data_IF_162014436722
#
_entry.id   IF_162014436722
#
_cell.length_a   1.000
_cell.length_b   1.000
_cell.length_c   1.000
_cell.angle_alpha   90.00
_cell.angle_beta   90.00
_cell.angle_gamma   90.00
#
_symmetry.space_group_name_H-M   'P 1'
#
loop_
_entity.id
_entity.type
_entity.pdbx_description
1 polymer ?
#
# COMPACT_ATOMS: atom_id res chain seq x y z
N UNK A 1 0.97 9.79 -26.76
CA UNK A 1 1.19 9.96 -25.17
C UNK A 1 3.30 9.70 -25.48
N UNK A 2 3.26 11.24 -24.94
CA UNK A 2 5.15 11.30 -25.39
C UNK A 2 6.05 11.53 -23.51
N UNK A 3 7.17 11.01 -23.64
CA UNK A 3 7.64 11.29 -22.33
C UNK A 3 7.29 12.22 -21.57
N UNK A 4 7.03 13.22 -22.06
CA UNK A 4 6.70 14.20 -21.37
C UNK A 4 5.51 14.60 -20.63
N UNK A 5 5.06 13.67 -20.95
CA UNK A 5 3.61 13.34 -20.12
C UNK A 5 3.64 12.18 -18.90
N UNK A 6 4.79 11.40 -18.74
CA UNK A 6 4.95 10.90 -18.06
C UNK A 6 5.86 11.76 -16.91
N UNK A 7 6.46 12.57 -16.71
CA UNK A 7 7.05 13.18 -16.19
C UNK A 7 6.08 14.41 -15.13
N UNK A 8 5.72 14.35 -15.79
CA UNK A 8 4.24 15.55 -15.26
C UNK A 8 3.26 14.38 -13.83
N UNK A 9 3.17 13.39 -14.45
CA UNK A 9 2.77 12.24 -13.53
C UNK A 9 3.57 12.16 -12.63
N UNK A 10 4.89 12.16 -12.50
CA UNK A 10 6.11 12.09 -11.23
C UNK A 10 5.87 13.14 -10.51
N UNK A 11 5.66 14.35 -10.88
CA UNK A 11 5.55 15.64 -10.01
C UNK A 11 5.14 15.24 -8.38
N UNK A 12 6.03 15.19 -7.38
CA UNK A 12 5.94 15.58 -5.86
C UNK A 12 4.21 15.83 -5.61
N UNK A 13 3.32 15.77 -4.93
CA UNK A 13 2.23 16.32 -4.55
C UNK A 13 2.46 17.46 -3.43
N UNK A 14 1.78 18.93 -3.81
CA UNK A 14 2.98 19.77 -2.94
C UNK A 14 1.53 20.10 -1.92
N UNK A 15 0.60 19.57 -2.38
CA UNK A 15 -0.44 19.67 -1.17
C UNK A 15 -1.26 18.24 -0.69
N UNK A 16 -2.01 18.31 0.79
CA UNK A 16 -2.68 17.13 1.48
C UNK A 16 -3.57 16.27 0.42
N UNK A 17 -4.32 17.70 -0.22
CA UNK A 17 -6.16 17.59 -0.90
C UNK A 17 -5.21 17.14 -2.21
N UNK A 18 -4.21 17.07 -3.41
CA UNK A 18 -3.54 16.68 -4.22
C UNK A 18 -2.91 15.18 -3.85
N UNK A 19 -2.60 15.10 -2.68
CA UNK A 19 -2.20 13.22 -2.31
C UNK A 19 -3.38 12.70 -2.46
N UNK A 20 -4.67 13.14 -1.39
CA UNK A 20 -5.42 12.31 -1.62
C UNK A 20 -6.44 12.27 -2.44
N UNK A 21 -5.94 12.88 -3.76
CA UNK A 21 -6.64 12.99 -5.27
C UNK A 21 -5.87 11.77 -5.47
N UNK A 22 -4.30 11.37 -6.01
CA UNK A 22 -3.78 10.49 -5.95
C UNK A 22 -3.80 9.27 -5.19
N UNK A 23 -4.19 9.29 -4.35
CA UNK A 23 -4.37 7.86 -3.64
C UNK A 23 -5.29 7.40 -4.37
N UNK A 24 -6.58 7.96 -4.24
CA UNK A 24 -7.94 7.67 -4.73
C UNK A 24 -7.68 7.46 -6.20
N UNK A 25 -7.35 8.09 -7.50
CA UNK A 25 -6.99 7.62 -8.44
C UNK A 25 -5.88 5.97 -8.77
N UNK A 26 -5.25 5.89 -7.60
CA UNK A 26 -4.25 4.97 -7.14
C UNK A 26 -5.50 4.00 -6.74
N UNK A 27 -5.80 4.08 -5.82
CA UNK A 27 -6.83 2.79 -5.62
C UNK A 27 -7.33 2.43 -6.49
N UNK A 28 -8.38 3.43 -7.52
CA UNK A 28 -9.09 2.95 -8.76
C UNK A 28 -9.10 2.39 -9.90
N UNK A 29 -7.46 2.75 -10.08
CA UNK A 29 -6.50 1.84 -10.82
C UNK A 29 -5.56 0.77 -10.68
N UNK A 30 -6.25 0.34 -9.15
CA UNK A 30 -5.89 -1.42 -9.01
C UNK A 30 -4.25 -1.26 -8.16
N UNK A 31 -3.92 -0.13 -7.79
CA UNK A 31 -2.41 0.01 -6.64
C UNK A 31 -2.37 -0.28 -5.45
N UNK A 32 -1.45 -1.16 -4.88
CA UNK A 32 -1.33 -1.13 -3.57
C UNK A 32 -0.30 0.00 -3.13
N UNK A 33 -0.51 0.37 -2.09
CA UNK A 33 0.04 1.88 -1.77
C UNK A 33 1.54 2.02 -1.34
N UNK A 34 2.06 0.80 -0.63
CA UNK A 34 3.49 0.84 -0.19
C UNK A 34 4.29 0.44 -1.01
N UNK A 35 3.59 -0.88 -1.48
CA UNK A 35 4.02 -1.55 -2.13
C UNK A 35 4.59 -1.49 -3.16
N UNK A 36 4.11 -0.24 -4.07
CA UNK A 36 3.90 0.26 -5.45
C UNK A 36 4.62 1.43 -5.82
N UNK A 37 4.57 1.62 -6.91
CA UNK A 37 5.33 3.16 -7.66
C UNK A 37 5.26 4.10 -7.11
N UNK A 38 4.41 4.32 -6.46
CA UNK A 38 4.33 5.83 -5.25
C UNK A 38 4.82 5.76 -4.55
N UNK A 39 5.78 5.36 -4.10
CA UNK A 39 7.07 5.01 -3.00
C UNK A 39 7.29 6.86 -3.66
N UNK A 40 7.24 7.93 -4.04
CA UNK A 40 7.33 9.17 -4.67
C UNK A 40 6.79 10.09 -3.84
N UNK A 41 5.34 9.29 -3.68
CA UNK A 41 4.11 10.26 -2.58
C UNK A 41 4.88 9.85 -1.17
N UNK A 42 5.79 8.89 -0.69
CA UNK A 42 5.97 9.00 0.62
C UNK A 42 7.26 9.84 1.09
N UNK A 43 7.74 10.33 1.90
CA UNK A 43 8.97 11.35 2.05
C UNK A 43 10.38 10.47 1.86
N UNK A 44 11.51 10.87 1.62
CA UNK A 44 12.56 9.88 1.25
C UNK A 44 12.90 8.79 2.66
N UNK A 45 12.22 9.36 3.80
CA UNK A 45 12.31 8.50 5.64
C UNK A 45 10.99 8.64 6.17
N UNK A 46 10.17 8.03 6.26
CA UNK A 46 9.13 7.72 6.77
C UNK A 46 8.73 6.28 7.71
N UNK A 47 7.60 6.74 8.54
CA UNK A 47 7.37 5.44 9.64
C UNK A 47 5.96 5.09 8.86
N UNK A 48 6.28 3.42 9.14
CA UNK A 48 5.24 2.33 8.98
C UNK A 48 4.77 1.72 9.89
N UNK A 49 3.42 1.55 9.72
CA UNK A 49 3.50 0.21 10.80
C UNK A 49 2.02 -0.59 9.90
N UNK A 50 2.50 -1.85 10.26
CA UNK A 50 0.88 -2.63 9.58
C UNK A 50 0.51 -3.33 11.05
N UNK A 51 -0.95 -3.30 11.14
CA UNK A 51 -2.01 -3.91 12.20
C UNK A 51 -3.17 -4.51 11.82
N UNK A 52 -3.15 -5.85 12.11
CA UNK A 52 -4.57 -6.63 12.30
C UNK A 52 -5.70 -5.64 12.24
N UNK A 53 -6.43 -5.86 11.75
CA UNK A 53 -7.88 -4.92 11.46
C UNK A 53 -8.30 -5.05 12.71
N UNK A 54 -9.46 -3.55 12.74
CA UNK A 54 -9.83 -3.43 14.72
C UNK A 54 -9.43 -2.29 15.28
N UNK A 55 -9.35 -2.36 16.23
CA UNK A 55 -8.67 -1.41 17.13
C UNK A 55 -7.14 -1.17 17.08
N UNK A 56 -6.39 -0.22 16.78
CA UNK A 56 -5.37 0.54 16.90
C UNK A 56 -4.68 -0.23 18.59
N UNK A 57 -3.59 -0.58 18.82
CA UNK A 57 -3.21 -0.19 20.15
C UNK A 57 -2.62 1.41 20.02
N UNK A 58 -2.79 2.00 21.46
CA UNK A 58 -1.89 3.30 21.96
C UNK A 58 -0.89 3.52 21.63
N UNK A 59 -0.36 2.55 21.45
CA UNK A 59 1.37 2.98 20.99
C UNK A 59 1.66 1.86 19.74
N UNK A 60 1.45 1.89 19.11
CA UNK A 60 1.57 1.04 17.72
C UNK A 60 3.38 1.09 17.33
N UNK A 61 4.21 -0.05 17.24
CA UNK A 61 5.51 -0.26 17.12
C UNK A 61 5.02 0.74 15.23
N UNK A 62 6.40 1.59 15.29
CA UNK A 62 6.71 2.07 13.73
C UNK A 62 7.56 1.49 13.74
N UNK A 63 8.14 0.99 12.29
CA UNK A 63 9.40 0.97 11.81
C UNK A 63 9.53 1.97 10.35
N UNK A 64 10.95 2.67 10.85
CA UNK A 64 11.19 3.96 10.33
C UNK A 64 12.31 3.22 8.31
N UNK A 65 11.24 3.55 7.41
CA UNK A 65 11.63 2.40 6.21
C UNK A 65 12.10 3.84 5.52
N UNK A 66 13.48 3.84 4.64
CA UNK A 66 14.03 4.68 3.66
C UNK A 66 13.10 4.18 2.48
N UNK A 67 12.48 5.47 1.76
CA UNK A 67 12.32 5.51 0.35
C UNK A 67 13.09 4.77 -0.89
N UNK A 68 12.77 3.53 -1.22
CA UNK A 68 14.26 3.39 -2.39
C UNK A 68 13.92 3.89 -3.31
N UNK A 69 15.13 3.70 -4.41
CA UNK A 69 15.54 4.35 -5.54
C UNK A 69 13.84 4.15 -5.96
N UNK A 70 13.40 5.42 -6.80
CA UNK A 70 12.60 5.45 -7.90
C UNK A 70 12.34 4.70 -9.43
N UNK A 71 12.25 3.23 -9.44
CA UNK A 71 12.30 2.73 -10.16
C UNK A 71 12.96 1.62 -10.67
N UNK A 72 13.38 1.35 -9.29
CA UNK A 72 14.56 0.16 -9.06
C UNK A 72 14.37 -1.43 -8.99
N UNK A 73 12.98 -1.96 -8.97
CA UNK A 73 12.38 -3.13 -8.90
C UNK A 73 10.71 -3.56 -9.35
N UNK A 74 10.68 -4.84 -9.46
CA UNK A 74 9.18 -5.19 -10.57
C UNK A 74 8.11 -4.20 -9.30
N UNK A 75 7.36 -3.80 -9.46
CA UNK A 75 6.42 -2.54 -9.36
C UNK A 75 5.57 -4.18 -8.41
N UNK A 76 4.95 -4.48 -6.83
CA UNK A 76 3.97 -5.12 -6.86
C UNK A 76 2.95 -5.16 -7.62
N UNK A 77 1.96 -3.99 -8.05
CA UNK A 77 1.00 -3.97 -8.97
C UNK A 77 1.63 -4.59 -10.37
N UNK A 78 2.60 -4.77 -10.26
CA UNK A 78 3.08 -5.53 -12.16
C UNK A 78 2.91 -6.55 -11.73
N UNK A 79 3.48 -7.03 -10.13
CA UNK A 79 3.39 -9.00 -10.05
C UNK A 79 1.86 -8.98 -10.16
N UNK A 80 1.28 -8.33 -9.08
CA UNK A 80 -0.27 -8.71 -8.80
C UNK A 80 -1.17 -8.83 -9.95
N UNK A 81 -1.39 -8.06 -10.77
CA UNK A 81 -1.83 -8.01 -12.14
C UNK A 81 -1.57 -8.96 -13.11
N UNK A 82 -0.30 -9.41 -13.17
CA UNK A 82 0.08 -10.92 -13.68
C UNK A 82 -0.10 -12.22 -12.94
N UNK A 83 -0.18 -12.34 -11.30
CA UNK A 83 -0.54 -13.42 -10.69
C UNK A 83 -2.29 -13.56 -10.73
N UNK A 84 -3.33 -12.21 -10.69
CA UNK A 84 -4.37 -12.55 -10.31
C UNK A 84 -4.64 -11.09 -11.62
N UNK A 85 -5.20 -11.80 -12.57
CA UNK A 85 -5.35 -11.04 -13.80
C UNK A 85 -7.28 -10.42 -13.53
N UNK A 86 -7.77 -10.73 -12.34
CA UNK A 86 -9.49 -10.10 -12.17
C UNK A 86 -9.25 -9.36 -11.53
N UNK A 87 -7.92 -8.96 -11.02
CA UNK A 87 -7.42 -8.19 -9.73
C UNK A 87 -8.38 -6.63 -9.56
N UNK A 88 -9.63 -6.32 -8.34
CA UNK A 88 -9.87 -5.13 -8.46
C UNK A 88 -9.60 -4.42 -6.87
N UNK A 89 -9.62 -3.34 -7.16
CA UNK A 89 -9.59 -2.55 -6.03
C UNK A 89 -10.95 -1.60 -6.07
N UNK A 90 -11.65 -1.85 -4.45
CA UNK A 90 -12.63 -0.58 -4.75
C UNK A 90 -12.40 0.16 -3.11
N UNK A 91 -12.48 1.38 -3.26
CA UNK A 91 -12.64 2.09 -1.49
C UNK A 91 -12.54 3.31 -1.81
N UNK A 92 -11.55 4.11 -1.10
CA UNK A 92 -12.15 5.61 -0.70
C UNK A 92 -10.49 6.14 -0.37
N UNK A 93 -10.08 7.16 -0.90
CA UNK A 93 -9.24 8.29 0.35
C UNK A 93 -9.67 9.31 0.48
N UNK A 94 -10.04 9.95 1.67
CA UNK A 94 -10.61 11.55 2.22
C UNK A 94 -9.50 11.65 3.36
N UNK A 95 -9.06 13.12 3.00
CA UNK A 95 -8.45 14.18 3.74
C UNK A 95 -9.44 13.92 5.40
N UNK A 96 -8.54 14.39 6.34
CA UNK A 96 -9.19 14.82 7.51
C UNK A 96 -8.27 16.00 7.65
N UNK A 97 -9.04 16.39 8.65
CA UNK A 97 -8.13 17.80 9.39
C UNK A 97 -6.77 17.54 10.01
N UNK A 98 -5.73 18.18 9.81
CA UNK A 98 -4.58 18.12 10.26
C UNK A 98 -3.44 17.53 9.16
N UNK A 99 -3.91 17.94 7.95
CA UNK A 99 -2.77 16.68 7.61
C UNK A 99 -2.51 15.25 7.46
N UNK A 100 -3.99 14.70 7.19
CA UNK A 100 -4.46 13.25 7.30
C UNK A 100 -5.35 12.98 6.42
N UNK A 101 -4.87 11.66 5.93
CA UNK A 101 -5.35 11.42 5.01
C UNK A 101 -5.76 9.96 5.64
N UNK A 102 -7.05 9.41 5.30
CA UNK A 102 -7.82 7.92 5.45
C UNK A 102 -8.34 7.68 4.56
N UNK A 103 -8.02 5.80 4.77
CA UNK A 103 -8.47 5.68 3.67
C UNK A 103 -9.20 4.11 3.81
N UNK A 104 -9.80 3.58 3.04
CA UNK A 104 -10.74 2.54 3.08
C UNK A 104 -11.27 1.79 1.66
N UNK A 105 -10.13 0.61 1.23
CA UNK A 105 -10.15 -0.38 0.09
C UNK A 105 -10.49 -1.62 0.47
N UNK A 106 -10.86 -2.54 -0.48
CA UNK A 106 -11.17 -3.97 -0.30
C UNK A 106 -10.34 -4.01 -1.59
N UNK A 107 -9.52 -5.10 -2.13
CA UNK A 107 -9.05 -6.00 -2.96
C UNK A 107 -9.69 -7.51 -3.44
N UNK A 108 -9.93 -7.28 -4.33
CA UNK A 108 -10.99 -8.63 -4.87
C UNK A 108 -10.38 -9.47 -6.19
N UNK A 109 -10.63 -10.45 -6.51
CA UNK A 109 -9.90 -11.37 -7.21
C UNK A 109 -9.70 -12.69 -7.20
N UNK A 110 -9.02 -13.65 -8.16
CA UNK A 110 -8.62 -15.01 -7.59
C UNK A 110 -6.96 -15.37 -7.86
N UNK A 111 -6.39 -15.61 -6.34
CA UNK A 111 -4.97 -16.17 -6.95
C UNK A 111 -4.87 -16.94 -7.12
N UNK A 112 -3.55 -17.72 -7.94
CA UNK A 112 -2.46 -18.90 -8.65
C UNK A 112 -3.37 -19.83 -8.10
N UNK A 113 -3.44 -20.35 -6.83
CA UNK A 113 -3.85 -21.40 -6.18
C UNK A 113 -5.85 -21.49 -6.07
N UNK A 114 -6.17 -21.05 -7.09
CA UNK A 114 -7.24 -20.61 -7.35
C UNK A 114 -8.42 -20.16 -6.08
N UNK A 115 -7.95 -19.23 -5.41
CA UNK A 115 -8.80 -18.98 -4.31
C UNK A 115 -9.44 -18.13 -4.67
N UNK A 116 -10.39 -17.22 -3.71
CA UNK A 116 -11.25 -15.98 -3.89
C UNK A 116 -11.11 -15.43 -3.01
N UNK A 117 -9.92 -14.20 -3.55
CA UNK A 117 -9.69 -13.10 -2.66
C UNK A 117 -10.52 -11.95 -2.17
N UNK A 118 -10.38 -11.72 -1.03
CA UNK A 118 -11.58 -10.79 -0.47
C UNK A 118 -10.60 -9.68 0.61
N UNK A 119 -9.33 -9.12 0.33
CA UNK A 119 -8.73 -8.37 1.35
C UNK A 119 -9.24 -6.94 1.72
N UNK A 120 -9.57 -6.86 2.77
CA UNK A 120 -9.91 -5.60 3.40
C UNK A 120 -9.11 -4.74 3.97
N UNK A 121 -8.90 -3.55 3.41
CA UNK A 121 -8.16 -2.81 4.22
C UNK A 121 -8.29 -1.40 4.50
N UNK A 122 -7.98 -1.05 5.53
CA UNK A 122 -7.57 0.35 6.21
C UNK A 122 -6.68 0.92 6.15
N UNK A 123 -6.35 2.19 5.77
CA UNK A 123 -5.15 2.98 6.19
C UNK A 123 -5.26 4.42 6.65
N UNK A 124 -4.17 5.18 7.25
CA UNK A 124 -4.12 6.27 7.67
C UNK A 124 -2.57 6.95 7.47
N UNK A 125 -2.63 7.87 6.84
CA UNK A 125 -1.30 8.74 6.60
C UNK A 125 -1.10 9.73 7.06
N UNK A 126 -0.30 10.08 7.81
CA UNK A 126 0.19 11.69 8.13
C UNK A 126 1.17 12.64 7.01
N UNK A 127 1.13 13.68 6.81
CA UNK A 127 0.94 13.91 5.40
C UNK A 127 1.74 15.40 6.10
N UNK A 128 2.95 15.58 5.48
CA UNK A 128 4.30 16.95 5.84
C UNK A 128 4.50 17.09 4.19
N UNK A 129 4.47 18.56 4.15
CA UNK A 129 4.55 18.89 2.49
C UNK A 129 4.02 18.15 1.24
N UNK A 130 2.94 17.97 1.33
CA UNK A 130 2.22 16.99 0.47
C UNK A 130 2.60 15.92 0.11
N UNK A 131 3.99 15.11 1.23
CA UNK A 131 4.42 13.88 1.67
C UNK A 131 3.83 12.69 2.61
N UNK A 132 3.78 11.58 2.33
CA UNK A 132 3.22 10.77 3.52
C UNK A 132 4.88 10.29 4.44
N UNK A 133 4.49 10.93 5.69
CA UNK A 133 5.85 10.98 6.19
C UNK A 133 5.41 9.68 7.34
N UNK A 134 4.07 9.66 7.75
CA UNK A 134 4.04 8.69 8.56
C UNK A 134 2.71 7.47 7.74
N UNK A 135 2.56 6.31 7.75
CA UNK A 135 1.77 5.35 7.40
C UNK A 135 1.19 4.19 8.33
N UNK A 136 0.03 3.90 8.59
CA UNK A 136 -0.58 3.12 8.92
C UNK A 136 -1.31 2.48 8.37
N UNK A 137 -1.37 1.19 8.16
CA UNK A 137 -1.87 0.00 7.36
C UNK A 137 -2.71 -1.15 8.03
N UNK A 138 -4.26 -1.48 7.72
CA UNK A 138 -4.55 -2.46 8.92
C UNK A 138 -5.45 -3.16 7.62
N UNK A 139 -4.87 -4.82 7.48
CA UNK A 139 -5.53 -5.78 6.95
C UNK A 139 -6.02 -6.67 7.51
N UNK A 140 -7.00 -7.72 7.25
CA UNK A 140 -7.45 -9.06 7.90
C UNK A 140 -6.84 -10.05 7.41
N UNK A 141 -5.77 -10.41 8.92
CA UNK A 141 -4.23 -11.23 8.73
C UNK A 141 -4.63 -12.45 8.04
N UNK A 142 -5.57 -12.47 8.32
CA UNK A 142 -5.49 -14.29 7.19
C UNK A 142 -5.76 -14.12 5.70
N UNK A 143 -6.35 -12.79 5.33
CA UNK A 143 -6.17 -12.88 3.86
C UNK A 143 -5.02 -12.30 3.60
N UNK A 144 -4.22 -11.41 4.37
CA UNK A 144 -3.54 -10.83 4.34
C UNK A 144 -1.98 -11.68 3.97
N UNK A 145 -2.06 -12.70 4.62
CA UNK A 145 -1.23 -13.91 4.51
C UNK A 145 -1.07 -14.41 3.84
N UNK A 146 -2.50 -15.15 3.06
CA UNK A 146 -3.07 -15.88 1.90
C UNK A 146 -2.63 -14.79 0.68
N UNK A 147 -2.57 -13.08 0.61
CA UNK A 147 -2.24 -12.77 -0.57
C UNK A 147 -0.77 -12.26 -0.51
N UNK A 148 -0.06 -12.61 1.02
CA UNK A 148 1.42 -11.77 0.20
C UNK A 148 2.06 -13.46 0.01
N UNK A 149 1.46 -14.36 0.30
CA UNK A 149 2.35 -15.71 -0.08
C UNK A 149 2.19 -15.96 -1.14
N UNK A 150 1.01 -15.96 -1.98
CA UNK A 150 0.40 -15.47 -3.36
C UNK A 150 1.78 -14.84 -3.84
N UNK A 151 1.82 -13.95 -3.42
CA UNK A 151 3.15 -12.81 -4.57
C UNK A 151 4.31 -12.99 -4.05
N UNK A 152 4.89 -14.55 -3.17
CA UNK A 152 6.15 -13.94 -3.09
C UNK A 152 6.38 -13.47 -1.55
N UNK A 153 5.58 -12.65 -1.36
CA UNK A 153 5.82 -11.58 0.08
C UNK A 153 6.63 -10.41 0.03
N UNK A 154 6.29 -9.02 -0.87
CA UNK A 154 7.02 -8.13 -0.99
C UNK A 154 8.03 -7.72 0.47
N UNK A 155 8.00 -7.92 1.70
CA UNK A 155 8.06 -7.89 2.77
C UNK A 155 8.79 -9.00 3.75
N UNK A 156 9.20 -9.59 3.06
CA UNK A 156 9.98 -10.61 3.42
C UNK A 156 11.63 -10.39 4.11
N UNK A 157 11.54 -10.18 5.33
CA UNK A 157 13.20 -9.63 6.07
C UNK A 157 13.19 -8.40 6.34
N UNK A 158 12.10 -7.52 6.24
CA UNK A 158 11.97 -6.32 6.23
C UNK A 158 11.58 -5.74 7.75
N UNK A 159 11.71 -6.47 8.77
CA UNK A 159 10.99 -6.58 10.17
C UNK A 159 9.40 -5.88 10.19
N UNK A 160 9.22 -6.31 9.05
CA UNK A 160 7.27 -6.18 9.31
C UNK A 160 6.54 -6.91 9.99
N UNK A 161 6.95 -7.40 11.50
CA UNK A 161 6.18 -9.19 11.70
C UNK A 161 4.51 -9.18 11.22
N UNK A 162 3.95 -8.44 10.99
CA UNK A 162 2.55 -8.45 10.32
C UNK A 162 2.81 -9.41 8.88
N UNK A 163 3.59 -9.12 8.35
CA UNK A 163 3.84 -9.28 7.20
C UNK A 163 4.74 -10.43 6.56
N UNK A 164 5.25 -10.96 8.15
CA UNK A 164 6.51 -12.27 7.78
C UNK A 164 5.67 -13.28 7.20
N UNK A 165 5.51 -14.21 6.46
CA UNK A 165 5.11 -15.18 6.39
C UNK A 165 4.90 -16.02 7.22
N UNK A 166 3.92 -16.70 7.19
CA UNK A 166 3.79 -17.72 8.71
C UNK A 166 4.60 -19.04 8.22
N UNK A 167 5.11 -20.12 8.78
CA UNK A 167 6.00 -21.53 8.19
C UNK A 167 4.86 -22.32 7.71
N UNK A 168 3.90 -22.22 8.52
CA UNK A 168 2.04 -22.85 7.94
C UNK A 168 1.51 -22.59 6.74
N UNK A 169 1.23 -21.01 6.05
CA UNK A 169 1.33 -20.61 5.14
C UNK A 169 2.22 -20.73 3.74
N UNK A 170 3.24 -21.37 3.98
CA UNK A 170 4.25 -21.63 3.23
C UNK A 170 3.92 -23.02 2.58
N UNK A 171 3.20 -23.93 2.76
CA UNK A 171 2.87 -25.22 2.10
C UNK A 171 2.38 -25.91 1.33
#
# INVERSE_FOLDING_TARGET
MTAFDRDEALSVPETTAELAGRLRDGIAAGFLMYASVEATMFAPSFETCMLPLGPAPADPAFIRLDRGTVGGGPRVPTIASRLIPDLRIAGTATERPGDVIVGDFTLTGTLPDGWALHLHTEFRCEVEGGLVTRYVVKNDPEEFQRFVTALGNPYAGKGVATAEVREEDAR
#
